data_IF_759871435268
#
_entry.id   IF_759871435268
#
_cell.length_a   1.000
_cell.length_b   1.000
_cell.length_c   1.000
_cell.angle_alpha   90.00
_cell.angle_beta   90.00
_cell.angle_gamma   90.00
#
_symmetry.space_group_name_H-M   'P 1'
#
loop_
_entity.id
_entity.type
_entity.pdbx_description
1 polymer ?
#
# COMPACT_ATOMS: atom_id res chain seq x y z
N UNK A 1 -11.01 -5.22 28.43
CA UNK A 1 -10.09 -4.76 28.66
C UNK A 1 -9.39 -4.01 27.58
N UNK A 2 -9.22 -2.81 27.66
CA UNK A 2 -9.10 -1.75 26.46
C UNK A 2 -7.53 -1.58 26.90
N UNK A 3 -7.02 -1.82 26.16
CA UNK A 3 -5.20 -2.03 26.15
C UNK A 3 -5.19 -0.25 25.66
N UNK A 4 -4.89 0.95 25.93
CA UNK A 4 -4.34 1.66 25.31
C UNK A 4 -2.85 2.17 25.61
N UNK A 5 -1.99 1.74 24.13
CA UNK A 5 -1.12 1.91 23.90
C UNK A 5 -0.65 3.57 23.79
N UNK A 6 -0.61 4.36 24.29
CA UNK A 6 0.08 5.27 23.79
C UNK A 6 2.10 5.64 23.82
N UNK A 7 1.85 5.10 22.40
CA UNK A 7 3.00 5.37 21.79
C UNK A 7 3.43 6.86 21.43
N UNK A 8 4.81 7.31 21.91
CA UNK A 8 5.28 8.45 21.78
C UNK A 8 5.86 8.91 20.49
N UNK A 9 5.46 9.18 19.08
CA UNK A 9 6.86 9.32 17.92
C UNK A 9 7.23 10.11 17.70
N UNK A 10 7.85 11.36 18.76
CA UNK A 10 8.97 12.00 19.19
C UNK A 10 10.11 11.62 18.91
N UNK A 11 9.72 10.13 19.87
CA UNK A 11 11.28 9.40 20.08
C UNK A 11 11.53 7.82 19.02
N UNK A 12 10.89 8.07 18.09
CA UNK A 12 10.61 7.06 17.24
C UNK A 12 11.23 7.83 15.73
N UNK A 13 12.15 7.15 15.34
CA UNK A 13 13.41 6.95 14.11
C UNK A 13 12.84 6.14 12.56
N UNK A 14 12.64 5.16 13.27
CA UNK A 14 11.93 4.22 12.01
C UNK A 14 10.72 3.72 12.54
N UNK A 15 9.50 3.26 11.28
CA UNK A 15 8.61 2.80 11.21
C UNK A 15 9.05 1.60 9.93
N UNK A 16 8.45 0.62 9.85
CA UNK A 16 8.88 -0.54 9.28
C UNK A 16 6.77 -0.52 8.95
N UNK A 17 6.03 -0.61 8.16
CA UNK A 17 4.98 -1.19 7.47
C UNK A 17 4.95 -2.06 6.93
N UNK A 18 4.24 -3.68 6.90
CA UNK A 18 4.62 -4.76 6.70
C UNK A 18 3.68 -5.50 6.44
N UNK A 19 3.24 -6.52 5.25
CA UNK A 19 2.32 -7.06 5.18
C UNK A 19 2.53 -8.33 4.25
N UNK A 20 1.88 -9.68 4.46
CA UNK A 20 2.21 -11.16 3.74
C UNK A 20 0.96 -11.28 3.16
N UNK A 21 0.75 -11.70 1.78
CA UNK A 21 -0.38 -11.97 0.86
C UNK A 21 -0.96 -11.05 0.76
N UNK A 22 -2.64 -10.67 1.21
CA UNK A 22 -3.34 -9.94 1.14
C UNK A 22 -2.88 -8.78 1.59
N UNK A 23 -2.11 -9.18 3.07
CA UNK A 23 -2.05 -7.35 3.81
C UNK A 23 -0.63 -6.95 3.03
N UNK A 24 0.60 -8.23 2.16
CA UNK A 24 0.97 -6.92 1.45
C UNK A 24 0.51 -6.24 0.52
N UNK A 25 -0.75 -6.51 -0.51
CA UNK A 25 -1.88 -5.72 -1.31
C UNK A 25 -1.48 -4.53 -0.44
N UNK A 26 -2.68 -4.60 0.60
CA UNK A 26 -2.75 -3.52 2.16
C UNK A 26 -1.49 -2.58 1.88
N UNK A 27 -0.23 -2.99 2.55
CA UNK A 27 0.83 -2.37 2.62
C UNK A 27 1.15 -1.66 1.90
N UNK A 28 1.40 -1.89 0.19
CA UNK A 28 1.66 -1.12 -1.37
C UNK A 28 0.52 -0.41 -1.02
N UNK A 29 -1.05 -0.72 -0.64
CA UNK A 29 -1.93 0.18 -0.90
C UNK A 29 -2.00 1.74 -0.22
N UNK A 30 -1.53 1.50 1.19
CA UNK A 30 -1.39 2.40 2.27
C UNK A 30 0.03 2.59 2.38
N UNK A 31 1.15 2.57 2.16
CA UNK A 31 2.61 3.01 2.15
C UNK A 31 2.56 4.40 2.26
N UNK A 32 1.85 5.33 1.15
CA UNK A 32 1.95 6.62 1.17
C UNK A 32 1.23 7.20 2.07
N UNK A 33 -0.19 7.33 2.24
CA UNK A 33 -1.11 7.15 3.47
C UNK A 33 -0.30 7.38 4.99
N UNK A 34 0.36 6.33 5.21
CA UNK A 34 0.99 5.94 6.34
C UNK A 34 1.91 7.41 6.58
N UNK A 35 2.99 7.35 5.77
CA UNK A 35 3.88 7.96 5.47
C UNK A 35 3.62 9.27 5.78
N UNK A 36 2.61 10.10 5.19
CA UNK A 36 2.09 10.98 4.87
C UNK A 36 1.55 11.43 6.48
N UNK A 37 1.07 10.85 6.99
CA UNK A 37 0.35 10.45 8.51
C UNK A 37 1.21 10.96 9.78
N UNK A 38 2.44 9.62 9.46
CA UNK A 38 3.50 9.83 10.57
C UNK A 38 4.53 11.75 10.20
N UNK A 39 4.92 11.37 9.48
CA UNK A 39 5.45 12.60 9.16
C UNK A 39 4.98 14.17 9.30
N UNK A 40 3.12 14.07 9.59
CA UNK A 40 2.43 15.19 10.18
C UNK A 40 3.10 15.34 11.68
N UNK A 41 2.97 13.65 12.28
CA UNK A 41 3.37 13.91 13.84
C UNK A 41 5.20 14.01 14.23
N UNK A 42 5.88 13.93 12.82
CA UNK A 42 7.13 13.97 13.17
C UNK A 42 8.23 13.81 11.89
N UNK A 43 8.09 14.59 11.11
CA UNK A 43 8.88 14.59 10.06
C UNK A 43 10.24 14.21 9.76
N UNK A 44 10.67 14.15 10.76
CA UNK A 44 12.06 13.10 10.73
C UNK A 44 12.47 11.47 10.85
N UNK A 45 10.77 10.88 10.62
CA UNK A 45 10.58 9.54 11.13
C UNK A 45 11.12 8.58 9.62
N UNK A 46 11.60 8.07 9.53
CA UNK A 46 12.20 6.91 8.16
C UNK A 46 11.32 5.92 8.30
N UNK A 47 10.29 6.17 7.38
CA UNK A 47 9.02 5.25 7.02
C UNK A 47 10.03 4.23 5.74
N UNK A 48 9.64 2.59 5.86
CA UNK A 48 9.98 1.37 5.22
C UNK A 48 8.63 0.92 5.25
N UNK A 49 7.91 0.16 3.62
CA UNK A 49 7.41 -1.21 3.64
C UNK A 49 7.27 -1.81 3.12
N UNK A 50 6.93 -2.75 3.20
CA UNK A 50 7.68 -4.47 3.21
C UNK A 50 6.53 -5.05 2.66
N UNK A 51 6.07 -5.27 1.28
CA UNK A 51 4.98 -6.22 0.77
C UNK A 51 5.42 -7.55 0.73
N UNK A 52 4.89 -8.31 1.78
CA UNK A 52 5.76 -10.17 1.27
C UNK A 52 4.64 -10.41 0.34
N UNK A 53 4.59 -11.15 -0.69
CA UNK A 53 4.00 -12.13 -1.42
C UNK A 53 2.87 -11.28 -2.04
N UNK A 54 2.55 -10.00 -1.84
CA UNK A 54 1.53 -9.24 -2.16
C UNK A 54 1.47 -9.02 -3.63
N UNK A 55 2.55 -8.71 -4.08
CA UNK A 55 2.69 -8.26 -5.65
C UNK A 55 1.85 -9.18 -6.78
N UNK A 56 1.18 -8.22 -7.79
CA UNK A 56 0.36 -8.90 -8.77
C UNK A 56 1.32 -8.02 -10.32
N UNK A 57 1.23 -8.99 -10.87
CA UNK A 57 2.13 -8.68 -12.30
C UNK A 57 1.12 -7.76 -13.16
N UNK A 58 2.07 -6.90 -13.56
CA UNK A 58 1.48 -6.07 -14.55
C UNK A 58 0.30 -6.64 -15.92
N UNK A 59 -0.23 -6.11 -16.14
CA UNK A 59 -1.02 -6.78 -17.52
C UNK A 59 -0.27 -6.89 -18.86
N UNK A 60 0.51 -6.12 -18.67
CA UNK A 60 1.42 -6.56 -19.87
C UNK A 60 2.21 -7.57 -20.15
N UNK A 61 2.64 -8.02 -19.12
CA UNK A 61 3.50 -9.27 -18.77
C UNK A 61 2.85 -10.75 -18.54
N UNK A 62 1.38 -10.80 -19.04
CA UNK A 62 0.42 -11.94 -18.81
C UNK A 62 -0.03 -12.07 -20.33
N UNK A 63 0.41 -13.08 -20.98
CA UNK A 63 0.02 -13.37 -22.52
C UNK A 63 -1.03 -14.47 -22.45
N UNK A 64 -2.16 -14.70 -21.77
CA UNK A 64 -2.73 -15.59 -21.86
C UNK A 64 -4.30 -15.82 -20.63
N UNK A 65 -5.31 -15.49 -20.92
CA UNK A 65 -6.27 -16.07 -20.51
C UNK A 65 -7.04 -15.83 -19.08
N UNK A 66 -5.86 -15.73 -18.00
CA UNK A 66 -5.81 -14.98 -17.05
C UNK A 66 -5.48 -13.21 -16.46
N UNK A 67 -6.74 -12.89 -16.33
CA UNK A 67 -6.34 -11.27 -15.77
C UNK A 67 -6.50 -10.74 -14.71
N UNK A 68 -5.80 -11.06 -13.39
CA UNK A 68 -6.25 -10.94 -11.90
C UNK A 68 -5.88 -9.74 -12.01
N UNK A 69 -5.57 -8.93 -12.42
CA UNK A 69 -5.53 -7.46 -12.34
C UNK A 69 -6.51 -6.36 -12.93
N UNK A 70 -6.81 -7.20 -13.86
CA UNK A 70 -8.66 -6.58 -14.96
C UNK A 70 -10.05 -7.19 -13.50
N UNK A 71 -9.75 -8.00 -13.03
CA UNK A 71 -10.33 -8.63 -11.99
C UNK A 71 -10.04 -8.06 -10.85
N UNK A 72 -9.29 -6.99 -10.45
CA UNK A 72 -8.76 -6.39 -9.15
C UNK A 72 -9.48 -4.97 -9.48
N UNK A 73 -8.97 -4.26 -10.77
CA UNK A 73 -9.29 -2.75 -11.45
C UNK A 73 -11.47 -2.86 -10.95
N UNK A 74 -11.56 -3.94 -11.57
CA UNK A 74 -13.35 -4.11 -11.63
C UNK A 74 -13.24 -4.25 -9.91
N UNK A 75 -12.81 -5.01 -9.09
CA UNK A 75 -13.40 -4.88 -7.92
C UNK A 75 -12.86 -3.47 -7.23
N UNK A 76 -11.92 -2.83 -7.68
CA UNK A 76 -11.77 -1.39 -7.16
C UNK A 76 -12.28 -0.40 -7.50
N UNK A 77 -13.01 -0.37 -8.84
CA UNK A 77 -14.22 0.13 -8.90
C UNK A 77 -15.52 0.33 -8.35
N UNK A 78 -15.56 -1.08 -8.17
CA UNK A 78 -17.01 -1.37 -7.54
C UNK A 78 -17.05 -1.11 -5.72
N UNK A 79 -15.71 -1.22 -4.96
CA UNK A 79 -15.40 -0.50 -4.14
C UNK A 79 -15.00 1.07 -3.84
N UNK A 80 -14.81 1.92 -4.47
CA UNK A 80 -14.41 2.92 -4.77
C UNK A 80 -13.12 3.15 -3.95
N UNK A 81 -12.31 2.53 -4.51
CA UNK A 81 -11.17 2.06 -4.31
C UNK A 81 -9.95 3.30 -4.02
N UNK A 82 -8.98 3.44 -3.61
CA UNK A 82 -8.36 4.37 -3.86
C UNK A 82 -6.63 4.01 -3.62
N UNK A 83 -6.30 4.67 -4.79
CA UNK A 83 -4.58 3.97 -4.90
C UNK A 83 -3.79 4.70 -4.48
N UNK A 84 -2.75 4.31 -4.23
CA UNK A 84 -1.44 4.68 -3.93
C UNK A 84 -0.40 6.19 -4.74
N UNK A 85 -0.36 7.06 -3.94
CA UNK A 85 -0.41 8.24 -5.33
C UNK A 85 0.68 8.60 -6.28
N UNK A 86 1.74 7.60 -4.96
CA UNK A 86 3.06 7.82 -6.02
C UNK A 86 3.31 6.89 -6.96
N UNK A 87 2.12 5.55 -7.14
CA UNK A 87 2.07 5.03 -7.98
C UNK A 87 1.51 4.98 -9.35
N UNK A 88 1.00 6.10 -9.35
CA UNK A 88 -0.28 7.14 -9.82
C UNK A 88 0.50 8.19 -10.26
N UNK A 89 1.27 8.87 -9.90
CA UNK A 89 2.49 9.72 -10.78
C UNK A 89 3.57 8.90 -11.78
N UNK A 90 3.67 7.27 -11.50
CA UNK A 90 4.72 7.08 -12.38
C UNK A 90 4.34 5.61 -13.54
N UNK A 91 2.89 5.44 -13.12
CA UNK A 91 2.01 4.83 -14.12
C UNK A 91 0.65 4.61 -14.41
N UNK A 92 0.51 3.64 -15.23
CA UNK A 92 -1.17 3.48 -15.71
C UNK A 92 -1.91 3.58 -14.48
N UNK A 93 -3.28 3.60 -14.09
CA UNK A 93 -3.80 3.99 -13.14
C UNK A 93 -4.33 2.13 -13.10
N UNK A 94 -4.46 0.73 -14.08
CA UNK A 94 -4.51 -0.20 -13.45
C UNK A 94 -3.60 -0.96 -13.05
N UNK A 95 -2.15 -0.50 -13.13
CA UNK A 95 -1.08 -0.85 -12.69
C UNK A 95 -0.94 -0.72 -10.95
N UNK A 96 -1.55 -0.05 -10.75
CA UNK A 96 -1.71 1.05 -9.30
C UNK A 96 -2.84 0.54 -8.15
N UNK A 97 -3.51 -0.80 -9.29
CA UNK A 97 -4.60 -1.36 -8.14
C UNK A 97 -4.24 -2.66 -8.29
N UNK A 98 -3.96 -2.65 -6.71
CA UNK A 98 -3.24 -4.10 -5.81
C UNK A 98 -4.01 -3.91 -4.56
#
# INVERSE_FOLDING_TARGET
>A
MRLVLTISFSTIHQVVLMGVSAGGIGTEANCDWVAETLHLINPGILIKCIADSGSIYPLSTHSEGCYPQLLLYAAFLAWDGVSDESCMAETEHINCVR
#
